data_IF_708570354637
#
_entry.id   IF_708570354637
#
_cell.length_a   1.000
_cell.length_b   1.000
_cell.length_c   1.000
_cell.angle_alpha   90.00
_cell.angle_beta   90.00
_cell.angle_gamma   90.00
#
_symmetry.space_group_name_H-M   'P 1'
#
loop_
_entity.id
_entity.type
_entity.pdbx_description
1 polymer ?
#
# COMPACT_ATOMS: atom_id res chain seq x y z
N UNK A 1 13.69 -7.06 2.37
CA UNK A 1 13.00 -5.91 1.42
C UNK A 1 13.45 -5.64 0.10
N UNK A 2 12.85 -6.02 -0.96
CA UNK A 2 13.58 -5.34 -2.42
C UNK A 2 13.00 -4.18 -2.22
N UNK A 3 13.70 -3.04 -2.32
CA UNK A 3 13.83 -1.68 -2.30
C UNK A 3 14.63 -1.61 -3.75
N UNK A 4 12.93 -0.84 -4.40
CA UNK A 4 12.90 -0.63 -5.81
C UNK A 4 13.23 1.64 -5.75
N UNK A 5 14.01 1.92 -6.58
CA UNK A 5 14.25 3.10 -7.12
C UNK A 5 13.22 4.00 -7.10
N UNK A 6 13.01 4.96 -6.85
CA UNK A 6 11.96 6.07 -7.80
C UNK A 6 12.21 6.25 -8.25
N UNK A 7 11.59 7.09 -9.69
CA UNK A 7 11.54 7.35 -11.24
C UNK A 7 12.55 8.92 -10.81
N UNK A 8 12.88 8.42 -11.99
CA UNK A 8 14.11 9.76 -12.07
C UNK A 8 14.12 10.24 -13.49
N UNK A 9 13.96 11.23 -14.07
CA UNK A 9 13.21 11.35 -15.22
C UNK A 9 15.05 11.48 -16.57
N UNK A 10 16.13 11.27 -15.84
CA UNK A 10 17.06 11.70 -16.34
C UNK A 10 17.92 10.54 -16.17
N UNK A 11 17.37 9.38 -15.49
CA UNK A 11 18.00 7.89 -15.46
C UNK A 11 17.37 7.76 -16.98
N UNK A 12 18.30 6.55 -17.49
CA UNK A 12 17.27 5.68 -18.48
C UNK A 12 16.91 4.23 -17.85
N UNK A 13 16.07 3.55 -18.21
CA UNK A 13 15.18 2.28 -17.56
C UNK A 13 14.98 1.64 -19.09
N UNK A 14 15.80 0.46 -18.75
CA UNK A 14 15.14 -0.77 -19.52
C UNK A 14 15.01 -2.13 -18.93
N UNK A 15 13.87 -2.60 -18.91
CA UNK A 15 13.29 -3.61 -18.40
C UNK A 15 13.58 -3.68 -16.22
N UNK A 16 13.67 -2.43 -15.96
CA UNK A 16 13.67 -1.78 -14.78
C UNK A 16 11.83 -1.33 -14.03
N UNK A 17 12.23 -1.89 -12.36
CA UNK A 17 10.83 -1.24 -11.91
C UNK A 17 11.51 -0.21 -10.93
N UNK A 18 10.69 1.04 -10.89
CA UNK A 18 10.38 2.29 -9.99
C UNK A 18 9.38 2.21 -9.23
N UNK A 19 9.58 3.34 -8.49
CA UNK A 19 8.45 3.80 -7.38
C UNK A 19 7.85 5.10 -8.49
N UNK A 20 6.49 5.26 -8.60
CA UNK A 20 6.21 6.26 -9.10
C UNK A 20 4.30 6.62 -8.50
N UNK A 21 4.38 7.81 -7.96
CA UNK A 21 3.19 7.85 -7.76
C UNK A 21 2.85 7.09 -6.54
N UNK A 22 3.44 6.32 -5.79
CA UNK A 22 3.12 4.99 -4.42
C UNK A 22 3.13 3.57 -5.30
N UNK A 23 3.10 3.54 -6.89
CA UNK A 23 3.09 2.09 -7.77
C UNK A 23 4.44 2.15 -8.26
N UNK A 24 4.35 0.87 -8.40
CA UNK A 24 5.16 0.38 -8.53
C UNK A 24 4.98 -0.26 -11.04
N UNK A 25 6.15 0.74 -11.27
CA UNK A 25 6.16 0.56 -12.67
C UNK A 25 7.27 -0.20 -13.11
N UNK A 26 6.66 -0.76 -14.56
CA UNK A 26 7.96 -1.76 -14.75
C UNK A 26 8.38 -0.91 -16.34
N UNK A 27 8.80 -0.86 -17.02
CA UNK A 27 9.85 -0.45 -18.21
C UNK A 27 9.88 -1.86 -19.08
N UNK A 28 9.07 -1.33 -20.37
CA UNK A 28 9.08 -2.44 -21.33
C UNK A 28 9.74 -2.35 -21.91
N UNK A 29 10.87 -1.48 -22.23
CA UNK A 29 11.81 -1.42 -23.40
C UNK A 29 12.38 -0.07 -22.74
N UNK A 30 13.60 0.33 -24.06
CA UNK A 30 14.17 1.31 -23.35
C UNK A 30 13.42 2.78 -23.31
N UNK A 31 13.45 3.68 -22.50
CA UNK A 31 12.81 4.78 -21.68
C UNK A 31 13.46 6.21 -20.83
N UNK A 32 13.44 6.92 -21.56
CA UNK A 32 14.08 7.72 -21.01
C UNK A 32 12.88 9.04 -20.76
N UNK A 33 13.03 10.14 -19.54
CA UNK A 33 12.37 11.05 -19.27
C UNK A 33 10.63 10.91 -19.91
N UNK A 34 10.31 9.96 -19.84
CA UNK A 34 8.76 9.53 -19.98
C UNK A 34 7.95 8.80 -18.71
N UNK A 35 7.12 9.99 -18.18
CA UNK A 35 6.77 9.49 -16.62
C UNK A 35 5.77 8.39 -16.62
N UNK A 36 6.30 7.61 -15.59
CA UNK A 36 4.78 6.59 -15.19
C UNK A 36 3.25 6.76 -15.47
N UNK A 37 2.30 5.82 -16.04
CA UNK A 37 0.83 6.37 -15.85
C UNK A 37 0.60 8.14 -16.91
N UNK A 38 1.30 8.28 -17.62
CA UNK A 38 0.82 9.66 -18.71
C UNK A 38 0.73 9.46 -19.44
N UNK A 39 1.08 7.97 -20.49
CA UNK A 39 1.16 8.06 -21.63
C UNK A 39 0.24 6.77 -22.31
N UNK A 40 -0.65 6.12 -21.37
CA UNK A 40 -1.65 5.49 -20.96
C UNK A 40 -0.89 3.86 -21.96
N UNK A 41 -1.75 2.87 -22.21
CA UNK A 41 -1.10 1.42 -22.15
C UNK A 41 -0.58 1.13 -23.40
N UNK A 42 -0.17 1.91 -23.97
CA UNK A 42 0.89 2.47 -25.05
C UNK A 42 2.40 2.76 -24.99
N UNK A 43 2.09 3.05 -23.97
CA UNK A 43 3.39 3.80 -23.16
C UNK A 43 4.69 2.62 -22.97
N UNK A 44 5.67 3.29 -22.20
CA UNK A 44 7.22 2.56 -21.99
C UNK A 44 6.33 1.74 -20.72
N UNK A 45 5.79 1.99 -19.82
CA UNK A 45 5.52 1.81 -18.40
C UNK A 45 4.32 1.09 -18.59
N UNK A 46 4.34 0.09 -17.47
CA UNK A 46 2.92 -0.79 -17.11
C UNK A 46 3.13 -1.16 -15.58
N UNK A 47 1.62 -0.77 -15.19
CA UNK A 47 1.53 -0.80 -13.87
C UNK A 47 1.77 -2.04 -13.58
N UNK A 48 2.81 -2.57 -12.48
CA UNK A 48 2.40 -3.75 -11.57
C UNK A 48 1.50 -3.98 -10.31
N UNK A 49 1.69 -2.92 -9.82
CA UNK A 49 0.44 -2.39 -8.71
C UNK A 49 1.18 -1.55 -7.75
N UNK A 50 0.54 -1.46 -6.25
CA UNK A 50 0.90 -0.45 -4.97
C UNK A 50 2.59 -1.07 -4.87
N UNK A 51 3.25 0.55 -4.29
CA UNK A 51 4.45 0.73 -3.89
C UNK A 51 4.55 -0.52 -2.42
N UNK A 52 5.65 -1.05 -2.29
CA UNK A 52 5.58 -1.60 -0.56
C UNK A 52 5.48 -0.84 -0.02
N UNK A 53 4.99 -0.48 1.31
CA UNK A 53 4.55 0.54 1.93
C UNK A 53 3.61 1.98 1.31
N UNK A 54 3.73 2.15 -0.29
CA UNK A 54 2.49 2.85 -0.12
C UNK A 54 0.93 2.46 0.06
N UNK A 55 0.49 3.30 0.92
CA UNK A 55 -1.08 3.89 1.01
C UNK A 55 -1.49 4.92 -0.29
N UNK A 56 -2.40 5.01 -1.02
CA UNK A 56 -2.67 5.34 -1.84
C UNK A 56 -3.63 6.83 -1.09
N UNK A 57 -4.19 6.22 -0.24
CA UNK A 57 -5.14 7.16 0.55
C UNK A 57 -4.17 6.90 1.94
N UNK A 58 -4.27 8.10 2.74
CA UNK A 58 -4.55 7.92 4.28
C UNK A 58 -6.00 7.96 4.72
N UNK A 59 -5.94 6.32 4.16
CA UNK A 59 -7.62 6.78 5.14
C UNK A 59 -7.85 7.24 6.91
N UNK A 60 -8.42 8.52 6.47
CA UNK A 60 -8.60 9.38 7.89
C UNK A 60 -8.92 8.54 8.91
N UNK A 61 -7.83 7.96 10.07
CA UNK A 61 -7.85 7.23 10.97
C UNK A 61 -9.37 7.50 12.08
N UNK A 62 -9.68 8.81 11.56
CA UNK A 62 -11.05 9.28 12.36
C UNK A 62 -11.72 8.98 11.82
N UNK A 63 -12.39 8.36 10.18
CA UNK A 63 -13.48 7.65 9.63
C UNK A 63 -13.51 6.43 10.22
N UNK A 64 -12.91 5.64 10.87
CA UNK A 64 -12.89 4.71 11.33
C UNK A 64 -13.53 4.21 12.98
N UNK A 65 -14.00 3.56 13.71
CA UNK A 65 -14.14 3.94 15.05
C UNK A 65 -12.90 3.18 15.63
N UNK A 66 -12.77 3.87 16.66
CA UNK A 66 -11.69 3.32 17.54
C UNK A 66 -12.01 1.89 18.18
N UNK A 67 -11.20 1.19 18.27
CA UNK A 67 -10.86 -0.55 18.88
C UNK A 67 -11.13 0.10 19.95
N UNK A 68 -12.78 -1.32 20.34
CA UNK A 68 -13.10 -0.92 21.65
C UNK A 68 -13.19 -2.75 22.32
N UNK A 69 -12.60 -3.13 22.90
CA UNK A 69 -12.45 -4.38 23.80
C UNK A 69 -13.85 -4.87 23.81
N UNK A 70 -14.41 -4.66 23.78
CA UNK A 70 -16.55 -4.95 24.31
C UNK A 70 -16.96 -5.32 22.97
N UNK A 71 -16.98 -4.86 21.75
CA UNK A 71 -17.51 -5.29 20.71
C UNK A 71 -16.57 -6.33 19.63
N UNK A 72 -17.49 -7.37 18.79
CA UNK A 72 -17.15 -7.94 18.48
C UNK A 72 -17.14 -7.96 16.71
N UNK A 73 -15.88 -8.20 16.30
CA UNK A 73 -15.58 -8.04 15.06
C UNK A 73 -15.30 -9.08 13.90
N UNK A 74 -15.53 -8.74 13.00
CA UNK A 74 -15.39 -10.12 12.27
C UNK A 74 -14.44 -9.97 10.58
N UNK A 75 -14.48 -8.64 9.92
CA UNK A 75 -14.08 -8.26 8.84
C UNK A 75 -13.39 -6.74 8.92
N UNK A 76 -14.45 -6.08 10.13
CA UNK A 76 -14.51 -4.19 10.50
C UNK A 76 -13.05 -3.82 10.03
N UNK A 77 -12.80 -2.90 10.01
CA UNK A 77 -11.55 -1.53 10.30
C UNK A 77 -11.55 -0.92 11.00
N UNK A 78 -10.94 -0.79 12.49
CA UNK A 78 -10.75 0.21 13.34
C UNK A 78 -9.78 0.92 13.34
N UNK A 79 -9.43 2.01 13.97
CA UNK A 79 -8.46 2.91 14.14
C UNK A 79 -8.19 2.40 15.69
N UNK A 80 -6.71 2.47 16.54
CA UNK A 80 -5.60 1.98 16.86
C UNK A 80 -4.70 2.59 17.42
N UNK A 81 -4.42 3.50 17.90
CA UNK A 81 -3.08 3.93 18.44
C UNK A 81 -2.96 4.57 17.00
N UNK A 82 -3.30 5.72 16.13
CA UNK A 82 -3.25 6.42 15.16
C UNK A 82 -2.55 5.54 13.90
N UNK A 83 -2.96 3.85 14.09
CA UNK A 83 -2.91 3.30 12.99
C UNK A 83 -4.20 2.29 12.41
N UNK A 84 -4.50 1.90 11.31
CA UNK A 84 -5.81 1.17 11.01
C UNK A 84 -5.05 0.09 11.08
N UNK A 85 -6.71 -1.52 10.99
CA UNK A 85 -6.39 -2.30 11.44
C UNK A 85 -7.34 -3.11 10.84
N UNK A 86 -7.76 -4.06 9.84
CA UNK A 86 -8.83 -4.66 9.62
C UNK A 86 -8.71 -6.32 10.21
N UNK A 87 -9.65 -6.35 10.68
CA UNK A 87 -10.09 -8.12 11.65
C UNK A 87 -10.05 -9.04 10.52
N UNK A 88 -9.49 -10.11 10.33
CA UNK A 88 -9.19 -11.24 9.68
C UNK A 88 -10.18 -12.36 9.64
N UNK A 89 -10.49 -12.58 10.80
CA UNK A 89 -11.53 -13.13 11.34
C UNK A 89 -12.38 -12.74 12.90
N UNK A 90 -13.51 -13.26 13.21
CA UNK A 90 -13.99 -13.09 14.64
C UNK A 90 -13.06 -12.86 15.25
N UNK A 91 -13.31 -11.79 16.39
CA UNK A 91 -12.69 -11.80 17.33
C UNK A 91 -13.14 -10.54 18.23
N UNK A 92 -12.66 -10.60 19.50
CA UNK A 92 -13.63 -10.02 20.70
C UNK A 92 -12.35 -9.93 21.75
N UNK A 93 -12.35 -8.41 21.79
CA UNK A 93 -11.26 -7.80 23.01
C UNK A 93 -9.57 -8.14 22.81
N UNK A 94 -9.67 -8.69 21.63
CA UNK A 94 -8.25 -8.47 21.10
C UNK A 94 -7.62 -7.30 20.83
N UNK A 95 -6.90 -6.76 21.22
CA UNK A 95 -5.97 -5.43 21.15
C UNK A 95 -4.58 -5.53 19.74
N UNK A 96 -5.21 -4.84 18.93
CA UNK A 96 -4.61 -4.74 17.54
C UNK A 96 -3.24 -4.10 17.63
N UNK A 97 -1.92 -4.75 17.16
CA UNK A 97 -0.82 -4.47 16.85
C UNK A 97 0.34 -5.54 17.86
N UNK A 98 -0.57 -6.23 18.80
CA UNK A 98 -0.04 -6.99 19.44
C UNK A 98 0.61 -8.45 18.66
N UNK A 99 0.20 -8.82 17.89
CA UNK A 99 0.82 -10.41 17.25
C UNK A 99 0.42 -10.32 15.98
N UNK A 100 1.20 -10.12 15.11
CA UNK A 100 1.43 -10.53 13.76
C UNK A 100 0.51 -11.83 12.81
N UNK A 101 0.57 -12.48 13.23
CA UNK A 101 -0.16 -13.96 13.23
C UNK A 101 -2.02 -13.94 13.98
N UNK A 102 -2.36 -12.53 14.52
CA UNK A 102 -3.54 -12.58 15.19
C UNK A 102 -4.44 -12.12 14.52
N UNK A 103 -5.75 -11.73 15.02
CA UNK A 103 -6.80 -11.60 14.12
C UNK A 103 -6.76 -10.16 13.32
N UNK A 104 -5.34 -9.29 13.80
CA UNK A 104 -5.37 -8.18 13.19
C UNK A 104 -4.65 -7.75 11.83
N UNK A 105 -4.89 -7.39 11.11
CA UNK A 105 -3.37 -7.13 9.67
C UNK A 105 -3.42 -5.73 9.94
N UNK A 106 -2.65 -4.70 10.20
CA UNK A 106 -2.18 -3.79 10.05
C UNK A 106 -2.20 -3.47 8.45
N UNK A 107 -3.10 -2.27 8.26
CA UNK A 107 -3.12 -1.91 6.84
C UNK A 107 -2.61 -0.42 6.65
N UNK A 108 -2.18 0.00 7.72
CA UNK A 108 -2.02 1.71 7.72
C UNK A 108 -1.18 2.16 8.93
#
# INVERSE_FOLDING_TARGET
>A
MTEYPVWDPNVVYTNEIVIHNGKLWQALWWTQGQEPGTTGPWGPWILIGDAPGYDPDPVPVDDYPAWDPTVIYINEIVSHNGRLYQSLWWNQGVEPGLDQNGPWRLIH
#
